data_IF_512506597683
#
_entry.id   IF_512506597683
#
_cell.length_a   1.000
_cell.length_b   1.000
_cell.length_c   1.000
_cell.angle_alpha   90.00
_cell.angle_beta   90.00
_cell.angle_gamma   90.00
#
_symmetry.space_group_name_H-M   'P 1'
#
loop_
_entity.id
_entity.type
_entity.pdbx_description
1 polymer ?
#
# COMPACT_ATOMS: atom_id res chain seq x y z
N UNK A 1 -1.91 2.82 8.40
CA UNK A 1 -2.51 2.90 7.13
C UNK A 1 -1.59 2.53 5.84
N UNK A 2 -0.25 3.12 5.63
CA UNK A 2 0.43 2.33 4.34
C UNK A 2 0.70 0.90 5.27
N UNK A 3 1.19 1.23 6.26
CA UNK A 3 1.75 -0.27 6.78
C UNK A 3 0.24 -1.81 6.57
N UNK A 4 -0.50 -0.84 6.86
CA UNK A 4 -1.76 -1.70 6.84
C UNK A 4 -1.98 -2.10 5.41
N UNK A 5 -1.77 -1.42 4.38
CA UNK A 5 -1.91 -1.78 3.27
C UNK A 5 -0.47 -2.76 2.89
N UNK A 6 0.77 -1.97 3.22
CA UNK A 6 1.77 -3.18 3.11
C UNK A 6 1.63 -4.62 3.53
N UNK A 7 1.00 -4.75 5.05
CA UNK A 7 0.68 -6.22 5.39
C UNK A 7 -0.02 -6.78 4.74
N UNK A 8 -1.13 -6.11 4.09
CA UNK A 8 -2.09 -6.48 3.45
C UNK A 8 -1.79 -7.56 2.11
N UNK A 9 -1.04 -6.48 1.57
CA UNK A 9 -0.43 -6.89 0.28
C UNK A 9 0.77 -7.89 0.54
N UNK A 10 1.52 -8.10 1.31
CA UNK A 10 2.10 -8.86 1.93
C UNK A 10 1.63 -10.28 1.89
N UNK A 11 0.17 -10.38 2.68
CA UNK A 11 -0.39 -11.65 2.69
C UNK A 11 -1.24 -12.06 1.58
N UNK A 12 -1.69 -11.14 1.15
CA UNK A 12 -1.98 -11.28 -0.37
C UNK A 12 -1.19 -12.14 -1.45
N UNK A 13 0.05 -11.60 -1.63
CA UNK A 13 1.01 -11.71 -2.05
C UNK A 13 1.29 -13.33 -2.06
N UNK A 14 1.52 -13.48 -0.80
CA UNK A 14 2.02 -14.99 0.25
C UNK A 14 0.77 -15.96 -0.61
N UNK A 15 -0.48 -15.42 -0.57
CA UNK A 15 -1.44 -16.77 -0.77
C UNK A 15 -1.79 -16.68 -2.17
N UNK A 16 -1.55 -15.81 -3.08
CA UNK A 16 -1.45 -16.12 -4.62
C UNK A 16 -0.78 -16.46 -5.41
N UNK A 17 0.69 -16.60 -5.02
CA UNK A 17 2.13 -17.45 -5.45
C UNK A 17 2.50 -18.18 -4.19
N UNK A 18 2.84 -19.25 -4.74
CA UNK A 18 3.24 -20.34 -4.00
C UNK A 18 5.06 -20.06 -4.01
N UNK A 19 5.04 -19.14 -3.35
CA UNK A 19 6.41 -18.54 -2.73
C UNK A 19 7.03 -19.67 -1.89
N UNK A 20 7.93 -20.90 -2.19
CA UNK A 20 8.29 -21.44 -1.41
C UNK A 20 8.65 -21.70 -0.06
N UNK A 21 7.97 -21.69 1.27
CA UNK A 21 7.79 -21.82 2.52
C UNK A 21 9.55 -21.31 2.91
N UNK A 22 9.60 -20.41 3.29
CA UNK A 22 10.82 -20.00 4.17
C UNK A 22 12.06 -19.57 2.96
N UNK A 23 11.79 -18.99 1.54
CA UNK A 23 12.48 -19.42 0.63
C UNK A 23 12.46 -18.01 -0.04
N UNK A 24 11.31 -17.48 0.30
CA UNK A 24 11.49 -15.78 -0.56
C UNK A 24 10.65 -14.79 0.40
N UNK A 25 11.67 -13.98 0.51
CA UNK A 25 11.46 -12.68 1.23
C UNK A 25 10.72 -11.81 0.65
N UNK A 26 9.64 -10.83 0.96
CA UNK A 26 9.14 -9.60 0.61
C UNK A 26 9.85 -8.75 1.49
N UNK A 27 9.48 -7.58 0.67
CA UNK A 27 9.86 -6.17 0.81
C UNK A 27 9.47 -5.25 0.98
N UNK A 28 9.66 -4.14 0.84
CA UNK A 28 8.40 -2.79 0.52
C UNK A 28 9.26 -1.58 0.07
N UNK A 29 10.97 -1.69 0.12
CA UNK A 29 11.63 -0.70 0.61
C UNK A 29 12.41 -0.67 -1.43
N UNK A 30 12.87 0.71 -1.41
CA UNK A 30 13.04 1.27 -2.51
C UNK A 30 14.30 0.56 -2.74
N UNK A 31 14.61 0.38 -4.45
CA UNK A 31 15.31 -0.71 -4.91
C UNK A 31 16.66 0.65 -5.10
N UNK A 32 17.61 -0.39 -4.50
CA UNK A 32 18.97 0.75 -4.47
C UNK A 32 19.88 -0.15 -5.32
N UNK A 33 21.29 0.24 -5.82
CA UNK A 33 22.29 -0.16 -6.83
C UNK A 33 23.09 -1.63 -6.42
N UNK A 34 22.78 -1.24 -5.13
CA UNK A 34 23.78 -2.85 -4.44
C UNK A 34 22.91 -3.82 -4.11
N UNK A 35 21.56 -3.74 -4.60
CA UNK A 35 20.76 -4.27 -3.29
C UNK A 35 20.93 -5.98 -3.68
N UNK A 36 21.14 -6.51 -4.90
CA UNK A 36 21.26 -7.75 -5.70
C UNK A 36 22.32 -9.01 -4.91
N UNK A 37 23.22 -7.95 -4.79
CA UNK A 37 24.96 -8.08 -4.51
C UNK A 37 25.24 -8.73 -3.27
N UNK A 38 24.01 -8.78 -2.44
CA UNK A 38 24.19 -9.01 -0.88
C UNK A 38 23.44 -10.15 -0.02
N UNK A 39 22.31 -11.04 -0.99
CA UNK A 39 21.38 -11.43 -1.05
C UNK A 39 21.43 -13.07 -1.27
N UNK A 40 21.18 -13.64 -0.71
CA UNK A 40 21.29 -15.66 -0.79
C UNK A 40 20.16 -16.29 -0.94
N UNK A 41 18.91 -15.34 -0.73
CA UNK A 41 17.37 -15.63 -1.10
C UNK A 41 16.86 -14.82 -1.88
N UNK A 42 16.07 -15.65 -2.65
CA UNK A 42 14.83 -14.72 -3.49
C UNK A 42 14.05 -13.91 -2.50
N UNK A 43 14.07 -12.31 -3.44
CA UNK A 43 13.68 -11.43 -2.64
C UNK A 43 12.36 -11.16 -3.80
N UNK A 44 10.78 -10.54 -3.65
CA UNK A 44 10.44 -9.88 -3.84
C UNK A 44 9.65 -8.61 -2.80
N UNK A 45 10.27 -7.81 -3.99
CA UNK A 45 10.01 -6.12 -3.78
C UNK A 45 8.58 -5.69 -4.44
N UNK A 46 8.02 -4.99 -3.08
CA UNK A 46 6.53 -3.91 -3.36
C UNK A 46 7.01 -2.23 -2.97
N UNK A 47 8.00 -2.06 -4.19
CA UNK A 47 7.58 -0.35 -3.58
C UNK A 47 6.87 0.13 -3.89
N UNK A 48 6.58 1.04 -2.90
CA UNK A 48 5.29 2.00 -3.30
C UNK A 48 6.31 3.18 -3.90
N UNK A 49 5.69 3.50 -4.67
CA UNK A 49 6.64 4.53 -6.40
C UNK A 49 5.81 5.50 -5.98
N UNK A 50 4.25 5.81 -6.01
CA UNK A 50 3.28 6.73 -5.79
C UNK A 50 2.37 6.54 -4.89
N UNK A 51 1.80 7.82 -4.18
CA UNK A 51 0.32 8.03 -3.18
C UNK A 51 -0.24 9.57 -4.10
N UNK A 52 -1.11 9.33 -4.60
CA UNK A 52 -1.58 10.29 -5.03
C UNK A 52 -2.99 10.99 -4.77
N UNK A 53 -3.77 11.50 -4.53
CA UNK A 53 -5.59 11.41 -4.54
C UNK A 53 -6.11 10.81 -5.84
N UNK A 54 -7.13 9.87 -5.69
CA UNK A 54 -7.45 9.24 -6.63
C UNK A 54 -8.54 10.00 -7.63
N UNK A 55 -8.04 9.59 -8.66
CA UNK A 55 -8.86 11.21 -9.85
C UNK A 55 -10.32 10.92 -10.15
N UNK A 56 -10.55 9.96 -10.04
CA UNK A 56 -12.07 8.92 -10.60
C UNK A 56 -13.06 8.77 -9.02
N UNK A 57 -12.05 9.02 -7.95
CA UNK A 57 -12.91 8.26 -6.69
C UNK A 57 -12.22 9.61 -5.66
N UNK A 58 -11.82 10.89 -5.56
CA UNK A 58 -11.60 11.46 -4.85
C UNK A 58 -12.67 12.13 -4.20
N UNK A 59 -13.35 12.01 -3.21
CA UNK A 59 -13.74 12.83 -2.19
C UNK A 59 -12.90 14.25 -1.99
N UNK A 60 -13.65 15.38 -2.31
CA UNK A 60 -13.11 16.21 -1.67
C UNK A 60 -14.27 17.08 -0.80
N UNK A 61 -13.93 17.78 -0.01
CA UNK A 61 -14.72 18.68 0.88
C UNK A 61 -14.72 18.30 2.30
N UNK A 62 -16.16 19.00 2.62
CA UNK A 62 -16.45 19.02 4.00
C UNK A 62 -18.39 18.25 3.71
N UNK A 63 -18.20 17.49 4.46
CA UNK A 63 -19.59 16.90 4.38
C UNK A 63 -20.43 17.37 5.88
N UNK A 64 -21.27 17.75 5.09
CA UNK A 64 -22.14 18.37 6.44
C UNK A 64 -23.48 17.12 6.68
N UNK A 65 -24.30 16.68 7.87
CA UNK A 65 -24.63 15.30 8.47
C UNK A 65 -25.20 15.74 9.32
N UNK A 66 -26.66 15.38 9.81
CA UNK A 66 -27.20 15.63 11.03
C UNK A 66 -26.41 14.39 12.01
N UNK A 67 -26.16 14.30 13.00
CA UNK A 67 -26.19 13.55 13.98
C UNK A 67 -27.06 13.91 15.38
N UNK A 68 -27.70 12.96 16.09
CA UNK A 68 -27.95 13.35 17.52
C UNK A 68 -28.64 14.83 17.91
N UNK A 69 -29.29 15.34 16.76
CA UNK A 69 -30.15 16.70 16.53
C UNK A 69 -29.17 17.49 16.41
N UNK A 70 -27.91 17.58 15.81
CA UNK A 70 -26.94 18.48 15.89
C UNK A 70 -25.92 18.59 14.32
N UNK A 71 -25.54 19.40 13.92
CA UNK A 71 -25.17 19.60 12.47
C UNK A 71 -23.64 19.54 12.58
N UNK A 72 -23.09 18.25 12.30
CA UNK A 72 -21.63 17.59 12.31
C UNK A 72 -21.13 18.21 10.66
N UNK A 73 -20.16 18.74 10.94
CA UNK A 73 -19.22 19.40 9.73
C UNK A 73 -18.19 17.86 10.01
N UNK A 74 -17.95 17.51 9.02
CA UNK A 74 -16.86 15.82 8.50
C UNK A 74 -16.10 16.38 8.06
N UNK A 75 -14.81 16.27 7.64
CA UNK A 75 -13.77 16.74 6.49
C UNK A 75 -13.42 15.15 5.95
N UNK A 76 -14.32 14.94 4.41
CA UNK A 76 -14.22 13.70 3.90
C UNK A 76 -12.96 13.45 4.10
N UNK A 77 -12.15 11.39 4.06
CA UNK A 77 -11.35 11.44 3.91
C UNK A 77 -10.64 11.16 2.58
N UNK A 78 -9.70 11.71 1.75
CA UNK A 78 -9.44 11.56 0.50
C UNK A 78 -9.29 10.04 0.27
N UNK A 79 -9.69 9.96 -0.55
CA UNK A 79 -9.46 8.30 -1.13
C UNK A 79 -8.30 8.61 -2.18
N UNK A 80 -7.24 7.67 -1.63
CA UNK A 80 -5.68 7.46 -2.46
C UNK A 80 -5.71 6.48 -3.37
N UNK A 81 -4.61 7.31 -3.95
CA UNK A 81 -4.05 5.79 -5.21
C UNK A 81 -2.39 5.32 -4.85
N UNK A 82 -2.72 4.16 -4.34
CA UNK A 82 -1.24 3.88 -4.10
C UNK A 82 -0.81 3.00 -5.52
N UNK A 83 0.14 3.13 -6.08
CA UNK A 83 0.92 2.48 -7.30
C UNK A 83 2.43 2.05 -6.41
N UNK A 84 2.77 0.75 -6.87
CA UNK A 84 3.41 -0.64 -6.17
C UNK A 84 4.05 -0.66 -7.60
N UNK A 85 5.76 -0.42 -7.39
CA UNK A 85 6.68 -1.31 -8.91
C UNK A 85 6.96 -2.30 -7.86
N UNK A 86 6.74 -3.65 -8.65
CA UNK A 86 7.50 -4.85 -8.35
C UNK A 86 8.26 -5.44 -9.01
N UNK A 87 9.86 -5.83 -8.23
CA UNK A 87 11.18 -6.45 -8.38
C UNK A 87 11.09 -7.53 -7.91
N UNK A 88 12.06 -8.44 -8.76
CA UNK A 88 11.96 -10.08 -8.15
C UNK A 88 13.66 -10.33 -8.38
#
# INVERSE_FOLDING_TARGET
MIEELDRSLERWLRAAVPLPSGTAEVAFEAPERDWDARRSTPLVDLFLYSLTPSKGRAAVGVRTFERDGKMIRERVNPVLEARYLISV
#
